data_IF_325297053453
#
_entry.id   IF_325297053453
#
_cell.length_a   1.000
_cell.length_b   1.000
_cell.length_c   1.000
_cell.angle_alpha   90.00
_cell.angle_beta   90.00
_cell.angle_gamma   90.00
#
_symmetry.space_group_name_H-M   'P 1'
#
loop_
_entity.id
_entity.type
_entity.pdbx_description
1 polymer ?
#
# COMPACT_ATOMS: atom_id res chain seq x y z
N UNK A 1 -2.26 -9.69 2.05
CA UNK A 1 -3.23 -9.64 1.41
C UNK A 1 -4.70 -9.39 3.15
N UNK A 2 -4.14 -10.53 4.14
CA UNK A 2 -4.63 -10.26 5.43
C UNK A 2 -4.93 -8.86 6.10
N UNK A 3 -3.19 -8.38 5.98
CA UNK A 3 -3.15 -6.64 6.43
C UNK A 3 -4.29 -6.17 5.96
N UNK A 4 -4.83 -6.34 4.77
CA UNK A 4 -5.62 -5.21 4.20
C UNK A 4 -7.12 -5.44 4.41
N UNK A 5 -7.22 -6.74 4.64
CA UNK A 5 -8.53 -6.93 5.07
C UNK A 5 -8.64 -6.81 6.50
N UNK A 6 -7.89 -7.00 7.30
CA UNK A 6 -7.78 -6.62 9.09
C UNK A 6 -8.13 -5.18 8.97
N UNK A 7 -7.73 -4.27 7.75
CA UNK A 7 -7.35 -3.02 7.95
C UNK A 7 -8.98 -2.50 7.44
N UNK A 8 -9.86 -2.91 6.81
CA UNK A 8 -11.31 -2.88 6.40
C UNK A 8 -11.89 -3.55 7.13
N UNK A 9 -11.77 -4.61 8.23
CA UNK A 9 -12.47 -5.03 9.61
C UNK A 9 -12.29 -3.87 10.24
N UNK A 10 -10.99 -3.24 10.69
CA UNK A 10 -11.20 -2.81 11.59
C UNK A 10 -11.82 -0.80 11.28
N UNK A 11 -11.55 -0.68 10.21
CA UNK A 11 -11.68 0.84 9.72
C UNK A 11 -13.68 0.98 9.04
N UNK A 12 -14.28 -0.28 8.99
CA UNK A 12 -15.16 -0.07 7.93
C UNK A 12 -14.97 0.20 6.58
N UNK A 13 -15.85 -0.02 5.65
CA UNK A 13 -15.50 0.24 4.11
C UNK A 13 -14.96 1.97 3.50
N UNK A 14 -15.91 2.78 3.56
CA UNK A 14 -15.28 3.83 3.79
C UNK A 14 -14.30 4.31 4.36
N UNK A 15 -13.80 4.44 5.28
CA UNK A 15 -12.71 4.91 5.91
C UNK A 15 -11.46 4.08 5.38
N UNK A 16 -12.01 2.33 5.62
CA UNK A 16 -10.74 1.43 5.21
C UNK A 16 -10.23 2.07 4.19
N UNK A 17 -11.22 2.01 2.89
CA UNK A 17 -10.87 2.55 1.53
C UNK A 17 -9.64 3.56 1.26
N UNK A 18 -10.35 4.84 2.39
CA UNK A 18 -9.22 5.91 1.86
C UNK A 18 -8.25 5.94 3.11
N UNK A 19 -8.01 4.77 4.02
CA UNK A 19 -6.60 5.06 4.72
C UNK A 19 -5.47 3.73 4.26
N UNK A 20 -6.45 3.18 3.25
CA UNK A 20 -5.34 1.58 2.39
C UNK A 20 -4.94 2.19 1.62
N UNK A 21 -5.68 3.31 0.94
CA UNK A 21 -4.51 4.20 -0.17
C UNK A 21 -3.17 4.76 -0.10
N UNK A 22 -3.29 5.64 1.30
CA UNK A 22 -2.18 5.83 1.91
C UNK A 22 -1.43 4.86 2.37
N UNK A 23 -1.42 3.97 2.83
CA UNK A 23 -0.85 2.67 3.16
C UNK A 23 -0.18 1.58 1.51
N UNK A 24 -1.32 1.64 1.11
CA UNK A 24 -0.41 1.19 -0.27
C UNK A 24 0.40 2.04 -1.17
N UNK A 25 -0.08 3.17 -1.21
CA UNK A 25 0.76 4.35 -1.60
C UNK A 25 2.39 4.08 -1.25
N UNK A 26 2.42 4.65 0.20
CA UNK A 26 3.85 4.63 0.70
C UNK A 26 4.65 3.31 0.08
N UNK A 27 4.13 2.43 0.41
CA UNK A 27 4.60 0.69 0.15
C UNK A 27 5.04 0.70 -1.26
N UNK A 28 3.94 0.84 -1.98
CA UNK A 28 4.51 0.98 -3.71
C UNK A 28 5.11 1.83 -4.31
N UNK A 29 5.44 3.20 -3.36
CA UNK A 29 6.20 4.08 -4.04
C UNK A 29 7.60 4.01 -4.92
N UNK A 30 8.50 3.29 -3.69
CA UNK A 30 9.44 2.88 -4.82
C UNK A 30 9.59 1.71 -5.74
N UNK A 31 8.36 0.71 -6.29
CA UNK A 31 8.62 -0.42 -7.02
C UNK A 31 8.51 -0.13 -8.19
N UNK A 32 8.69 -1.22 -9.22
CA UNK A 32 8.78 -1.07 -10.55
C UNK A 32 7.18 -1.09 -10.83
N UNK A 33 6.63 -0.23 -11.52
CA UNK A 33 5.41 0.34 -12.16
C UNK A 33 4.58 1.27 -10.86
N UNK A 34 5.15 1.60 -9.70
CA UNK A 34 4.57 2.14 -8.81
C UNK A 34 4.01 3.30 -8.82
N UNK A 35 4.36 4.21 -9.76
CA UNK A 35 3.22 5.21 -9.56
C UNK A 35 1.95 5.22 -10.62
N UNK A 36 2.06 4.13 -12.14
CA UNK A 36 1.14 4.42 -12.40
C UNK A 36 -0.20 3.01 -11.77
N UNK A 37 0.59 2.33 -11.04
CA UNK A 37 -0.41 1.72 -10.26
C UNK A 37 -1.39 2.60 -9.13
N UNK A 38 -0.09 3.36 -8.34
CA UNK A 38 -1.18 4.59 -7.38
C UNK A 38 -1.93 5.67 -7.97
N UNK A 39 -2.31 5.79 -9.12
CA UNK A 39 -2.72 6.65 -10.15
C UNK A 39 -4.16 5.62 -10.03
N UNK A 40 -4.03 4.43 -10.09
CA UNK A 40 -5.25 3.22 -10.57
C UNK A 40 -5.37 3.15 -9.24
N UNK A 41 -5.14 3.27 -8.07
CA UNK A 41 -5.15 2.75 -6.70
C UNK A 41 -6.27 3.73 -5.75
N UNK A 42 -6.16 5.40 -6.70
CA UNK A 42 -6.64 6.34 -6.33
C UNK A 42 -8.26 6.43 -6.32
N UNK A 43 -8.64 5.64 -7.72
CA UNK A 43 -9.99 5.80 -8.25
C UNK A 43 -10.79 4.61 -8.01
N UNK A 44 -10.39 3.78 -6.74
CA UNK A 44 -11.07 2.95 -6.58
C UNK A 44 -11.48 2.96 -5.19
N UNK A 45 -12.99 2.65 -5.13
CA UNK A 45 -13.78 3.03 -4.14
C UNK A 45 -14.78 2.05 -3.32
N UNK A 46 -13.82 0.71 -3.37
CA UNK A 46 -15.00 -0.48 -2.87
C UNK A 46 -13.17 -0.97 -2.68
N UNK A 47 -13.61 -1.92 -1.48
CA UNK A 47 -12.60 -3.28 -0.08
C UNK A 47 -11.42 -4.11 -1.70
N UNK A 48 -12.98 -4.73 -2.26
CA UNK A 48 -13.16 -6.01 -3.17
C UNK A 48 -11.82 -5.17 -4.27
N UNK A 49 -12.00 -4.04 -4.88
CA UNK A 49 -11.28 -3.46 -6.04
C UNK A 49 -9.96 -3.52 -5.19
N UNK A 50 -9.72 -2.27 -4.68
CA UNK A 50 -8.54 -2.26 -3.67
C UNK A 50 -8.05 -3.72 -3.78
N UNK A 51 -8.40 -4.33 -2.93
CA UNK A 51 -7.63 -5.60 -3.30
C UNK A 51 -7.35 -6.58 -3.95
N UNK A 52 -8.13 -6.95 -4.79
CA UNK A 52 -8.14 -7.45 -6.18
C UNK A 52 -6.47 -6.75 -7.09
N UNK A 53 -6.78 -5.56 -7.10
CA UNK A 53 -5.60 -4.81 -7.75
C UNK A 53 -4.30 -4.64 -7.22
N UNK A 54 -3.98 -4.88 -5.55
CA UNK A 54 -2.50 -4.66 -5.09
C UNK A 54 -2.53 -6.94 -5.45
N UNK A 55 -3.11 -7.59 -5.33
CA UNK A 55 -2.90 -9.20 -5.71
C UNK A 55 -2.38 -9.41 -7.04
N UNK A 56 -3.58 -8.05 -8.39
CA UNK A 56 -2.69 -8.36 -9.30
C UNK A 56 -1.30 -7.49 -9.56
N UNK A 57 -1.17 -6.27 -9.01
CA UNK A 57 0.66 -5.89 -8.98
C UNK A 57 1.02 -6.93 -8.84
N UNK A 58 1.24 -7.40 -7.50
CA UNK A 58 2.64 -8.24 -6.62
C UNK A 58 2.60 -9.60 -7.66
N UNK A 59 1.19 -10.24 -8.00
CA UNK A 59 1.30 -11.32 -9.15
C UNK A 59 2.31 -10.83 -10.27
N UNK A 60 2.15 -9.30 -10.88
CA UNK A 60 2.66 -9.50 -12.02
C UNK A 60 4.26 -9.33 -11.99
N UNK A 61 4.89 -8.29 -10.86
CA UNK A 61 5.71 -7.99 -9.80
C UNK A 61 6.65 -9.54 -9.57
N UNK A 62 6.20 -10.49 -9.08
CA UNK A 62 6.78 -11.73 -8.55
C UNK A 62 6.59 -12.44 -10.19
N UNK A 63 6.16 -12.48 -11.40
CA UNK A 63 5.94 -12.67 -12.70
C UNK A 63 7.12 -12.60 -13.33
N UNK A 64 7.81 -11.15 -12.58
CA UNK A 64 8.47 -10.19 -13.88
C UNK A 64 10.00 -10.43 -12.95
N UNK A 65 10.15 -10.28 -11.37
CA UNK A 65 11.54 -10.35 -10.90
C UNK A 65 11.47 -11.17 -9.76
N UNK A 66 12.98 -12.46 -9.57
CA UNK A 66 13.18 -13.50 -8.79
C UNK A 66 12.38 -12.68 -7.33
N UNK A 67 13.24 -11.44 -6.67
CA UNK A 67 12.87 -10.78 -5.66
C UNK A 67 12.52 -9.37 -6.03
N UNK A 68 11.96 -9.36 -4.60
CA UNK A 68 11.67 -7.63 -4.35
C UNK A 68 12.69 -6.69 -4.39
N UNK A 69 12.86 -5.50 -4.70
CA UNK A 69 14.15 -4.95 -5.20
C UNK A 69 14.02 -4.20 -3.73
N UNK A 70 15.24 -3.68 -3.04
CA UNK A 70 15.41 -3.46 -1.69
C UNK A 70 14.95 -1.77 -1.91
N UNK A 71 13.88 -1.61 -1.44
CA UNK A 71 13.41 -0.15 -0.75
C UNK A 71 14.24 0.12 0.06
N UNK A 72 15.10 1.27 -0.48
CA UNK A 72 16.22 2.17 0.14
C UNK A 72 14.63 3.07 0.84
N UNK A 73 15.00 3.01 2.47
CA UNK A 73 14.34 3.70 3.08
C UNK A 73 13.95 5.26 2.58
N UNK A 74 13.01 5.55 2.46
CA UNK A 74 12.18 6.36 2.43
C UNK A 74 12.69 7.55 3.52
N UNK A 75 13.96 8.86 3.22
CA UNK A 75 14.12 9.74 4.24
C UNK A 75 13.03 10.41 4.84
N UNK A 76 11.74 10.56 3.79
CA UNK A 76 10.94 11.85 4.31
C UNK A 76 9.60 10.94 5.81
N UNK A 77 9.76 9.65 6.31
CA UNK A 77 8.87 9.43 7.02
C UNK A 77 9.37 8.99 7.98
N UNK A 78 11.12 9.12 8.88
CA UNK A 78 11.53 8.67 10.09
C UNK A 78 11.35 9.73 10.87
N UNK A 79 10.06 11.00 10.83
CA UNK A 79 10.34 11.90 11.64
C UNK A 79 8.88 11.91 11.91
N UNK A 80 7.68 10.61 11.65
CA UNK A 80 6.49 10.72 12.26
C UNK A 80 6.32 9.45 12.73
N UNK A 81 7.32 8.37 12.65
CA UNK A 81 7.34 7.15 13.82
C UNK A 81 8.19 7.38 14.78
N UNK A 82 8.96 8.47 14.97
CA UNK A 82 9.81 8.78 15.88
C UNK A 82 8.97 9.48 17.05
N UNK A 83 7.98 10.21 17.17
CA UNK A 83 7.10 10.85 17.83
C UNK A 83 5.92 10.44 18.97
N UNK A 84 5.87 9.12 18.98
CA UNK A 84 5.11 8.54 20.03
C UNK A 84 6.00 7.45 20.88
N UNK A 85 6.81 7.78 21.08
CA UNK A 85 7.85 7.16 22.11
C UNK A 85 8.83 7.87 23.11
N UNK A 86 8.44 8.72 23.85
CA UNK A 86 9.05 9.55 24.66
C UNK A 86 8.31 10.37 25.87
N UNK A 87 7.74 10.25 26.68
CA UNK A 87 7.32 10.69 27.79
C UNK A 87 5.81 11.26 28.05
#
# INVERSE_FOLDING_TARGET
LEHLQDHYALYGEHIGVLSARKHIGWYVRQLPGGEPFRDAMNRLTDTESQLAAVAAYFDNLGATMDRLPQIAPDTGDAAMMSSVETA
#
